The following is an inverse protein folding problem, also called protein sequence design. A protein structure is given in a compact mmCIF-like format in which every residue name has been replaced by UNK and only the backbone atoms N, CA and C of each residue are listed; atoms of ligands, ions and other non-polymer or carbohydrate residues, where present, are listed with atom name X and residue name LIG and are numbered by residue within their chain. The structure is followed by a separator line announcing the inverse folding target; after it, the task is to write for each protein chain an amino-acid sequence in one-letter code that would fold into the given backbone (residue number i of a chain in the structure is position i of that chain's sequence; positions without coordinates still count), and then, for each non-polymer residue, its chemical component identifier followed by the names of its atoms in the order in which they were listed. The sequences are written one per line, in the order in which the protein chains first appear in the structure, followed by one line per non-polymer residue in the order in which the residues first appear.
data_IF_245372806402
#
_entry.id   IF_245372806402
#
_cell.length_a   1.000
_cell.length_b   1.000
_cell.length_c   1.000
_cell.angle_alpha   90.00
_cell.angle_beta   90.00
_cell.angle_gamma   90.00
#
_symmetry.space_group_name_H-M   'P 1'
#
loop_
_entity.id
_entity.type
_entity.pdbx_description
1 polymer ?
#
# COMPACT_ATOMS: atom_id res chain seq x y z
N UNK A 1 6.30 -31.03 17.76
CA UNK A 1 7.88 -29.87 17.39
C UNK A 1 7.98 -30.25 19.18
N UNK A 2 9.70 -29.79 19.42
CA UNK A 2 9.81 -30.27 20.51
C UNK A 2 9.53 -29.30 21.65
N UNK A 3 9.35 -29.78 22.86
CA UNK A 3 8.93 -29.33 24.14
C UNK A 3 9.16 -27.83 24.35
N UNK A 4 10.67 -27.90 24.04
CA UNK A 4 11.56 -26.68 24.02
C UNK A 4 11.05 -25.28 23.30
N UNK A 5 11.15 -25.88 22.04
CA UNK A 5 10.10 -24.75 21.00
C UNK A 5 8.94 -24.67 21.54
N UNK A 6 7.94 -24.99 21.78
CA UNK A 6 6.71 -24.93 22.18
C UNK A 6 6.75 -23.65 23.13
N UNK A 7 7.75 -23.76 24.09
CA UNK A 7 7.74 -23.04 25.48
C UNK A 7 8.26 -21.86 25.32
N UNK A 8 9.32 -21.75 23.80
CA UNK A 8 10.01 -20.54 23.53
C UNK A 8 8.75 -19.86 22.89
N UNK A 9 7.87 -20.31 22.07
CA UNK A 9 6.71 -19.70 20.92
C UNK A 9 5.81 -19.66 22.38
N UNK A 10 5.26 -19.94 22.99
CA UNK A 10 4.65 -19.66 24.59
C UNK A 10 4.86 -18.18 24.86
N UNK A 11 6.25 -17.86 24.86
CA UNK A 11 6.72 -16.61 25.48
C UNK A 11 7.04 -15.17 24.49
N UNK A 12 6.61 -15.69 22.98
CA UNK A 12 6.84 -14.26 22.64
C UNK A 12 5.23 -14.08 22.46
N UNK A 13 5.33 -12.59 22.69
CA UNK A 13 3.43 -11.43 22.60
C UNK A 13 3.56 -11.61 21.08
N UNK A 14 2.08 -11.59 20.93
CA UNK A 14 1.63 -11.48 19.56
C UNK A 14 1.06 -9.59 19.50
N UNK A 15 1.54 -9.20 18.51
CA UNK A 15 1.28 -7.33 18.51
C UNK A 15 0.14 -7.29 17.58
N UNK A 16 -0.90 -7.79 18.30
CA UNK A 16 -2.11 -7.69 16.88
C UNK A 16 -2.00 -6.14 16.41
N UNK A 17 -1.42 -5.30 17.02
CA UNK A 17 -1.38 -3.50 16.04
C UNK A 17 0.05 -3.34 14.86
N UNK A 18 0.17 -4.49 14.79
CA UNK A 18 1.76 -4.31 14.03
C UNK A 18 1.58 -4.19 11.98
N UNK A 19 0.21 -4.45 12.04
CA UNK A 19 0.08 -4.36 10.48
C UNK A 19 0.36 -2.33 10.48
N UNK A 20 -0.12 -1.90 11.37
CA UNK A 20 0.27 -0.42 11.81
C UNK A 20 1.66 0.33 11.14
N UNK A 21 2.76 -0.49 11.71
CA UNK A 21 4.14 -0.47 11.18
C UNK A 21 4.24 -0.28 9.50
N UNK A 22 3.74 -1.05 8.94
CA UNK A 22 3.61 -1.41 7.15
C UNK A 22 2.63 -0.50 6.69
N UNK A 23 1.43 0.25 7.60
CA UNK A 23 0.69 0.95 6.86
C UNK A 23 1.05 2.50 7.29
N UNK A 24 1.49 2.62 8.26
CA UNK A 24 1.83 4.49 8.98
C UNK A 24 2.84 4.61 7.44
N UNK A 25 4.20 3.91 7.35
CA UNK A 25 4.76 4.79 5.94
C UNK A 25 3.98 4.91 4.69
N UNK A 26 3.34 3.81 4.57
CA UNK A 26 2.62 3.50 2.99
C UNK A 26 1.88 5.11 2.71
N UNK A 27 1.52 5.16 4.01
CA UNK A 27 0.05 5.93 4.28
C UNK A 27 0.78 7.42 3.86
N UNK A 28 1.88 7.35 4.67
CA UNK A 28 2.65 9.06 4.57
C UNK A 28 2.95 9.12 3.17
N UNK A 29 4.13 8.09 2.44
CA UNK A 29 4.55 8.40 1.13
C UNK A 29 3.32 8.41 0.11
N UNK A 30 2.56 8.09 0.08
CA UNK A 30 1.38 8.01 -0.53
C UNK A 30 0.83 9.44 -1.14
N UNK A 31 0.24 9.66 0.31
CA UNK A 31 -0.53 10.99 0.63
C UNK A 31 0.81 11.91 0.01
N UNK A 32 2.01 12.07 0.55
CA UNK A 32 2.88 13.16 0.07
C UNK A 32 2.46 13.14 -1.32
N UNK A 33 3.32 11.53 -2.04
CA UNK A 33 3.23 11.99 -3.44
C UNK A 33 2.46 12.27 -4.26
N UNK A 34 1.15 12.05 -3.85
CA UNK A 34 -0.37 12.53 -4.27
C UNK A 34 -0.36 13.70 -4.16
N UNK A 35 0.04 14.58 -2.86
CA UNK A 35 -0.29 15.49 -2.84
C UNK A 35 0.66 16.81 -3.27
N UNK A 36 1.87 16.16 -3.74
CA UNK A 36 3.01 16.82 -4.65
C UNK A 36 2.50 16.63 -6.10
N UNK A 37 1.58 16.13 -6.69
CA UNK A 37 0.85 16.16 -7.82
C UNK A 37 -0.66 17.10 -7.99
N UNK A 38 -0.37 18.01 -7.15
CA UNK A 38 -1.46 18.92 -6.81
C UNK A 38 -0.94 20.12 -7.25
N UNK A 39 -1.97 20.77 -8.43
CA UNK A 39 -3.10 20.94 -8.91
C UNK A 39 -2.39 19.65 -10.22
N UNK A 40 -3.28 18.97 -10.15
CA UNK A 40 -3.44 18.10 -11.89
C UNK A 40 -3.08 19.17 -12.81
N UNK A 41 -1.94 18.99 -13.64
CA UNK A 41 -1.31 19.34 -14.92
C UNK A 41 -0.79 18.62 -16.05
N UNK A 42 -1.36 18.93 -17.28
CA UNK A 42 -0.93 18.40 -18.79
C UNK A 42 0.76 18.19 -18.94
N UNK A 43 1.02 19.21 -18.70
CA UNK A 43 2.57 19.97 -18.87
C UNK A 43 3.61 18.80 -17.88
N UNK A 44 3.54 18.55 -16.60
CA UNK A 44 3.94 17.57 -16.00
C UNK A 44 3.69 16.41 -16.32
N UNK A 45 2.35 15.66 -16.96
CA UNK A 45 2.28 14.39 -17.20
C UNK A 45 2.85 14.45 -18.25
N UNK A 46 3.39 15.16 -19.73
CA UNK A 46 3.75 15.16 -20.32
C UNK A 46 5.37 15.24 -20.47
N UNK A 47 5.58 15.56 -19.40
CA UNK A 47 6.94 15.47 -18.79
C UNK A 47 7.33 13.67 -18.51
N UNK A 48 6.73 13.02 -18.01
CA UNK A 48 6.41 12.02 -18.09
C UNK A 48 6.25 10.60 -18.64
N UNK A 49 5.83 11.35 -20.09
CA UNK A 49 5.29 10.31 -21.35
C UNK A 49 3.73 10.11 -21.09
N UNK A 50 2.80 10.82 -20.27
CA UNK A 50 2.07 10.09 -19.61
C UNK A 50 0.66 11.20 -20.68
N UNK A 51 -0.63 10.42 -20.70
CA UNK A 51 -1.61 10.82 -21.25
C UNK A 51 -2.15 11.47 -19.83
N UNK A 52 -2.63 12.51 -19.86
CA UNK A 52 -3.25 13.46 -18.91
C UNK A 52 -4.55 12.70 -17.49
N UNK A 53 -4.92 11.33 -18.66
CA UNK A 53 -5.99 11.19 -17.46
C UNK A 53 -5.22 9.86 -17.06
N UNK A 54 -4.32 9.56 -17.37
CA UNK A 54 -3.53 8.78 -16.34
C UNK A 54 -2.65 9.06 -15.30
N UNK A 55 -2.27 10.04 -15.46
CA UNK A 55 -1.57 11.23 -14.29
C UNK A 55 -2.65 11.98 -13.53
N UNK A 56 -3.45 11.98 -14.02
CA UNK A 56 -5.10 12.13 -13.18
C UNK A 56 -5.43 10.92 -11.78
N UNK A 57 -5.42 10.07 -12.58
CA UNK A 57 -5.81 8.68 -12.05
C UNK A 57 -4.92 8.31 -11.09
N UNK A 58 -3.34 8.73 -11.03
CA UNK A 58 -2.05 8.43 -10.19
C UNK A 58 -2.45 9.51 -9.32
N UNK A 59 -2.84 10.67 -9.54
CA UNK A 59 -2.56 11.43 -8.20
C UNK A 59 -3.69 11.36 -7.34
N UNK A 60 -4.98 10.94 -7.77
CA UNK A 60 -6.13 10.66 -7.05
C UNK A 60 -5.77 9.32 -6.42
N UNK A 61 -5.09 8.35 -7.37
CA UNK A 61 -5.16 6.85 -6.49
C UNK A 61 -4.33 7.16 -5.90
N UNK A 62 -2.93 7.80 -5.85
CA UNK A 62 -2.07 7.72 -4.79
C UNK A 62 -2.71 8.39 -2.89
N UNK A 63 -3.71 9.41 -2.92
CA UNK A 63 -4.17 9.90 -2.13
C UNK A 63 -5.40 9.17 -1.90
N UNK A 64 -6.35 8.90 -2.40
CA UNK A 64 -7.40 8.03 -2.24
C UNK A 64 -6.89 6.47 -1.70
N UNK A 65 -5.79 5.59 -2.11
CA UNK A 65 -4.80 4.49 -1.37
C UNK A 65 -4.39 5.17 -0.14
N UNK A 66 -4.17 6.34 0.11
CA UNK A 66 -3.47 6.93 1.57
C UNK A 66 -5.07 7.19 2.78
N UNK A 67 -6.20 7.31 2.24
CA UNK A 67 -6.81 7.78 2.75
C UNK A 67 -7.82 6.34 3.12
N UNK A 68 -7.78 5.69 2.02
CA UNK A 68 -8.21 4.10 2.12
C UNK A 68 -7.76 3.40 3.15
N UNK A 69 -6.20 3.21 2.55
CA UNK A 69 -5.52 2.71 3.83
C UNK A 69 -5.42 3.30 5.50
N UNK A 70 -5.75 4.61 5.46
CA UNK A 70 -6.00 4.74 6.91
C UNK A 70 -7.03 4.59 7.23
N UNK A 71 -8.17 4.66 6.67
CA UNK A 71 -9.53 4.55 7.50
C UNK A 71 -9.90 3.16 7.29
N UNK A 72 -9.58 2.49 6.65
CA UNK A 72 -9.48 0.93 6.73
C UNK A 72 -9.33 0.02 7.73
N UNK A 73 -7.97 0.92 8.28
CA UNK A 73 -7.26 0.41 9.22
C UNK A 73 -7.51 0.40 10.75
N UNK A 74 -8.71 1.20 10.65
CA UNK A 74 -9.38 1.99 12.11
C UNK A 74 -10.69 0.59 12.62
N UNK A 75 -11.34 0.19 11.80
CA UNK A 75 -12.21 -0.44 12.21
C UNK A 75 -12.24 -1.79 12.80
N UNK A 76 -11.28 -2.09 14.19
CA UNK A 76 -10.76 -3.12 14.46
C UNK A 76 -11.41 -3.74 15.42
N UNK A 77 -12.69 -3.43 15.88
CA UNK A 77 -13.14 -3.71 17.19
C UNK A 77 -14.45 -4.60 17.34
N UNK A 78 -14.87 -5.50 18.11
CA UNK A 78 -15.60 -6.77 17.90
C UNK A 78 -16.98 -5.68 18.31
N UNK A 79 -16.84 -4.45 18.66
CA UNK A 79 -18.48 -2.85 18.67
C UNK A 79 -18.42 -2.87 17.56
N UNK A 80 -17.99 -3.08 16.31
CA UNK A 80 -18.79 -2.44 14.91
C UNK A 80 -19.10 -3.64 14.23
N UNK A 81 -19.94 -2.98 13.40
CA UNK A 81 -20.94 -3.39 13.20
C UNK A 81 -20.45 -4.68 11.49
N UNK A 82 -20.86 -6.05 11.55
CA UNK A 82 -20.02 -7.02 10.41
C UNK A 82 -20.05 -6.04 9.24
N UNK A 83 -21.01 -5.27 8.87
CA UNK A 83 -21.13 -4.45 7.83
C UNK A 83 -19.65 -3.43 7.49
N UNK A 84 -19.75 -2.86 8.64
CA UNK A 84 -18.57 -1.96 8.18
C UNK A 84 -16.86 -2.50 8.81
N UNK A 85 -16.72 -3.80 9.07
CA UNK A 85 -15.56 -4.50 9.05
C UNK A 85 -15.41 -4.84 8.27
N UNK A 86 -16.20 -5.73 7.22
CA UNK A 86 -16.29 -6.14 5.75
C UNK A 86 -16.16 -5.41 4.92
N UNK A 87 -16.59 -3.92 4.77
CA UNK A 87 -16.26 -2.45 4.17
C UNK A 87 -14.74 -2.20 4.54
N UNK A 88 -14.19 -1.80 5.56
CA UNK A 88 -12.80 -1.74 5.80
C UNK A 88 -12.23 -2.70 4.79
N UNK A 89 -12.39 -3.80 5.63
CA UNK A 89 -11.13 -5.06 4.97
C UNK A 89 -11.63 -4.92 3.29
N UNK A 90 -12.34 -4.16 2.72
CA UNK A 90 -12.50 -4.55 1.12
C UNK A 90 -11.71 -2.77 0.73
N UNK A 91 -11.95 -1.80 1.43
CA UNK A 91 -11.58 -0.47 1.46
C UNK A 91 -9.49 -0.64 1.47
N UNK A 92 -9.51 -1.72 2.69
CA UNK A 92 -8.31 -1.62 2.92
C UNK A 92 -7.14 -2.57 1.40
N UNK A 93 -8.32 -3.80 0.84
CA UNK A 93 -7.66 -4.64 -0.11
C UNK A 93 -7.65 -3.46 -1.31
N UNK A 94 -8.67 -3.40 -1.36
CA UNK A 94 -8.90 -2.23 -2.76
C UNK A 94 -7.47 -0.95 -2.82
N UNK A 95 -7.04 -0.40 -1.85
CA UNK A 95 -6.12 0.41 -1.74
C UNK A 95 -4.86 0.04 -1.96
N UNK A 96 -4.31 -1.15 -1.17
CA UNK A 96 -2.90 -2.00 -1.57
C UNK A 96 -3.42 -2.72 -3.10
N UNK A 97 -4.49 -2.87 -3.92
CA UNK A 97 -4.46 -2.75 -5.12
C UNK A 97 -4.04 -1.23 -6.23
N UNK A 98 -4.50 -0.74 -5.26
CA UNK A 98 -4.35 0.16 -6.25
C UNK A 98 -2.67 0.75 -6.38
N UNK A 99 -2.39 1.02 -5.09
CA UNK A 99 -0.59 1.07 -4.37
C UNK A 99 -0.10 0.49 -5.49
N UNK A 100 0.19 -1.47 -5.81
CA UNK A 100 0.20 -2.40 -6.30
C UNK A 100 0.17 -1.50 -7.92
N UNK A 101 -0.89 -1.28 -8.62
CA UNK A 101 -0.87 -0.74 -9.87
C UNK A 101 0.31 0.34 -10.50
N UNK A 102 -0.45 0.92 -9.12
CA UNK A 102 0.69 2.44 -9.09
C UNK A 102 1.69 2.16 -9.31
N UNK A 103 2.69 1.24 -8.62
CA UNK A 103 3.98 1.45 -8.50
C UNK A 103 4.81 0.29 -9.26
N UNK A 104 3.76 -0.88 -10.04
CA UNK A 104 4.00 -1.38 -11.55
C UNK A 104 3.90 0.07 -12.85
N UNK A 105 3.27 0.79 -12.47
CA UNK A 105 3.52 1.93 -13.74
C UNK A 105 5.11 2.81 -13.29
N UNK A 106 5.11 3.02 -11.97
CA UNK A 106 6.32 4.25 -11.53
C UNK A 106 7.50 3.08 -11.85
N UNK A 107 7.40 2.09 -11.56
CA UNK A 107 8.52 1.20 -11.90
C UNK A 107 8.81 1.46 -13.43
N UNK A 108 8.12 0.83 -14.36
CA UNK A 108 7.60 0.59 -15.51
C UNK A 108 8.14 2.39 -16.46
N UNK A 109 7.76 3.02 -15.78
CA UNK A 109 8.51 4.56 -16.35
C UNK A 109 9.80 4.44 -16.29
N UNK A 110 10.60 4.09 -15.40
CA UNK A 110 11.78 3.53 -15.00
C UNK A 110 12.75 2.98 -16.26
N UNK A 111 11.75 2.58 -16.95
CA UNK A 111 12.47 1.95 -18.37
C UNK A 111 13.58 0.76 -17.63
N UNK A 112 13.64 -0.35 -16.82
CA UNK A 112 14.24 -0.84 -16.12
C UNK A 112 14.77 -2.11 -17.32
N UNK A 113 15.86 -2.19 -17.29
CA UNK A 113 16.91 -3.11 -18.06
C UNK A 113 16.34 -4.77 -17.61
N UNK A 114 16.03 -4.84 -16.93
CA UNK A 114 15.69 -6.47 -16.13
C UNK A 114 14.69 -6.40 -14.71
N UNK A 115 13.44 -7.39 -14.38
CA UNK A 115 13.23 -7.67 -13.24
C UNK A 115 14.45 -7.69 -12.04
N UNK A 116 15.60 -8.49 -12.58
CA UNK A 116 16.77 -8.42 -11.44
C UNK A 116 17.18 -7.09 -11.18
N UNK A 117 17.10 -5.83 -12.08
CA UNK A 117 17.95 -5.04 -11.71
C UNK A 117 16.91 -4.18 -10.72
N UNK A 118 16.00 -4.10 -11.29
CA UNK A 118 14.71 -3.78 -10.57
C UNK A 118 14.45 -4.35 -8.70
N UNK A 119 14.56 -5.55 -8.52
CA UNK A 119 14.74 -6.14 -7.40
C UNK A 119 15.99 -5.89 -6.63
N UNK A 120 17.30 -5.37 -7.20
CA UNK A 120 18.42 -5.45 -6.51
C UNK A 120 18.47 -3.88 -6.09
N UNK A 121 18.31 -3.09 -7.29
CA UNK A 121 18.90 -1.60 -7.34
C UNK A 121 17.50 -1.15 -6.88
N UNK A 122 16.26 -0.59 -7.63
CA UNK A 122 14.96 0.01 -7.14
C UNK A 122 14.39 -0.79 -6.16
N UNK A 123 15.13 -0.61 -4.76
CA UNK A 123 14.51 -1.51 -3.62
C UNK A 123 13.43 -0.77 -2.99
N UNK A 124 13.23 0.62 -3.20
CA UNK A 124 12.45 1.33 -2.61
C UNK A 124 10.92 1.24 -3.14
N UNK A 125 10.93 1.40 -4.40
CA UNK A 125 9.65 1.04 -5.08
C UNK A 125 9.11 -0.05 -5.12
N UNK A 126 10.49 -1.32 -4.83
CA UNK A 126 9.87 -2.53 -4.24
C UNK A 126 9.10 -2.84 -3.28
N UNK A 127 9.44 -2.11 -2.54
CA UNK A 127 8.75 -1.85 -0.85
C UNK A 127 7.97 -1.75 -0.61
N UNK A 128 7.67 -1.06 -1.83
CA UNK A 128 6.06 0.09 -1.70
C UNK A 128 5.24 -0.80 -1.99
N UNK A 129 5.71 -1.49 -3.63
CA UNK A 129 4.83 -2.07 -4.44
C UNK A 129 4.10 -3.38 -3.37
N UNK A 130 5.12 -4.18 -2.91
CA UNK A 130 4.63 -5.63 -2.27
C UNK A 130 4.04 -4.80 -1.05
N UNK A 131 4.34 -3.96 0.05
CA UNK A 131 3.60 -3.56 0.72
C UNK A 131 2.10 -2.82 0.29
N UNK A 132 1.89 -2.30 -0.80
CA UNK A 132 0.74 -2.41 -1.43
C UNK A 132 -0.02 -3.64 -1.53
N UNK A 133 0.61 -4.82 -2.38
CA UNK A 133 -0.06 -6.37 -2.68
C UNK A 133 -0.09 -7.35 -1.18
N UNK A 134 0.97 -6.76 -0.46
CA UNK A 134 0.30 -7.41 1.48
C UNK A 134 -1.01 -6.88 1.93
N UNK A 135 -1.41 -5.54 1.59
CA UNK A 135 -2.78 -5.17 2.07
C UNK A 135 -3.78 -5.39 1.39
N UNK A 136 -3.59 -5.92 -0.01
CA UNK A 136 -4.39 -6.06 -1.20
C UNK A 136 -4.74 -7.53 -0.91
N UNK A 137 -3.72 -8.10 -0.34
CA UNK A 137 -4.15 -10.03 -0.33
C UNK A 137 -4.46 -10.09 1.20
N UNK A 138 -3.78 -9.31 2.12
CA UNK A 138 -4.48 -10.08 3.84
C UNK A 138 -5.89 -9.06 3.91
N UNK A 139 -5.50 -7.92 3.66
CA UNK A 139 -6.78 -7.32 4.08
C UNK A 139 -6.44 -6.89 5.78
N UNK A 140 -7.49 -6.80 6.33
CA UNK A 140 -7.76 -6.54 7.87
C UNK A 140 -8.15 -7.73 8.55
N UNK A 141 -7.68 -8.85 7.87
CA UNK A 141 -7.50 -10.30 8.86
C UNK A 141 -6.10 -10.01 9.70
N UNK A 142 -6.91 -10.57 11.15
CA UNK A 142 -5.68 -10.78 12.37
C UNK A 142 -6.05 -11.87 12.38
#
# INVERSE_FOLDING_TARGET
MDMFVKRISMRIPDFCMSHWLLRIPLIVVFAQQGLDKLPVDAETAASFDLPYLVWWVVAYGELGAAVGLFFGGLFFTDKISELVKEASDILTRFSGFTIGCIMTGVIWIAQPESVLDVLLYDNFHVMLWLGGLYFALRGNRT
#
